data_IF_026030491901
#
_entry.id   IF_026030491901
#
_cell.length_a   1.000
_cell.length_b   1.000
_cell.length_c   1.000
_cell.angle_alpha   90.00
_cell.angle_beta   90.00
_cell.angle_gamma   90.00
#
_symmetry.space_group_name_H-M   'P 1'
#
loop_
_entity.id
_entity.type
_entity.pdbx_description
1 polymer ?
#
# COMPACT_ATOMS: atom_id res chain seq x y z
N UNK A 1 -1.91 8.23 -6.48
CA UNK A 1 -0.77 7.55 -5.19
C UNK A 1 0.55 8.50 -5.09
N UNK A 2 1.12 8.87 -6.65
CA UNK A 2 2.29 10.16 -5.77
C UNK A 2 2.69 11.14 -5.10
N UNK A 3 0.98 11.69 -4.70
CA UNK A 3 1.19 13.10 -3.95
C UNK A 3 0.69 12.35 -2.67
N UNK A 4 0.37 11.43 -2.32
CA UNK A 4 0.51 11.12 -0.70
C UNK A 4 1.56 9.86 -0.71
N UNK A 5 1.86 9.14 -1.46
CA UNK A 5 3.13 8.31 -1.38
C UNK A 5 4.21 8.71 -0.43
N UNK A 6 4.58 10.55 -0.80
CA UNK A 6 5.76 10.46 -0.57
C UNK A 6 5.61 11.27 1.08
N UNK A 7 4.57 11.33 1.69
CA UNK A 7 4.14 11.64 2.75
C UNK A 7 3.96 10.45 3.66
N UNK A 8 5.36 10.87 4.64
CA UNK A 8 5.78 9.77 5.45
C UNK A 8 6.14 10.31 6.71
N UNK A 9 6.00 9.80 7.97
CA UNK A 9 6.63 9.57 9.23
C UNK A 9 8.09 8.88 9.70
N UNK A 10 9.12 9.33 9.12
CA UNK A 10 9.98 8.25 9.40
C UNK A 10 10.08 8.06 11.32
N UNK A 11 10.58 6.42 11.68
CA UNK A 11 10.85 5.83 13.20
C UNK A 11 11.86 5.55 13.71
N UNK A 12 12.19 6.26 14.52
CA UNK A 12 13.81 6.09 15.02
C UNK A 12 14.29 4.87 15.35
N UNK A 13 13.30 3.79 14.96
CA UNK A 13 13.33 2.35 15.82
C UNK A 13 13.11 1.24 14.36
N UNK A 14 12.62 1.96 13.10
CA UNK A 14 12.31 0.86 11.62
C UNK A 14 12.85 1.67 10.68
N UNK A 15 13.45 0.78 9.75
CA UNK A 15 14.25 1.45 8.40
C UNK A 15 12.96 1.70 7.51
N UNK A 16 11.67 1.18 8.12
CA UNK A 16 10.27 1.21 6.99
C UNK A 16 9.83 2.59 7.59
N UNK A 17 9.40 3.48 6.92
CA UNK A 17 8.42 4.64 7.75
C UNK A 17 7.42 4.48 7.46
N UNK A 18 6.34 4.89 8.21
CA UNK A 18 4.53 5.42 8.58
C UNK A 18 4.87 6.19 7.03
N UNK A 19 4.12 5.32 6.05
CA UNK A 19 3.57 6.11 4.90
C UNK A 19 2.10 6.18 4.87
N UNK A 20 1.62 6.72 3.76
CA UNK A 20 0.19 6.72 3.41
C UNK A 20 0.04 6.09 2.04
N UNK A 21 0.89 5.70 1.45
CA UNK A 21 0.87 5.31 0.08
C UNK A 21 -0.24 3.99 0.24
N UNK A 22 -0.39 2.77 1.09
CA UNK A 22 -1.27 2.31 1.08
C UNK A 22 -2.68 2.55 1.09
N UNK A 23 -3.28 3.61 1.96
CA UNK A 23 -4.23 4.27 2.12
C UNK A 23 -4.80 5.17 0.58
N UNK A 24 -3.26 5.69 0.05
CA UNK A 24 -3.51 6.19 -1.59
C UNK A 24 -4.13 5.12 -2.46
N UNK A 25 -3.24 3.69 -2.40
CA UNK A 25 -3.89 2.37 -2.97
C UNK A 25 -5.45 2.41 -2.79
N UNK A 26 -6.03 2.27 -1.19
CA UNK A 26 -7.33 1.77 -0.93
C UNK A 26 -7.97 2.58 -1.88
N UNK A 27 -7.84 3.80 -2.09
CA UNK A 27 -8.64 5.12 -2.83
C UNK A 27 -8.17 4.84 -3.94
N UNK A 28 -7.27 4.76 -4.58
CA UNK A 28 -7.24 4.87 -6.17
C UNK A 28 -8.36 3.20 -6.62
N UNK A 29 -8.25 2.31 -5.72
CA UNK A 29 -8.71 1.29 -6.24
C UNK A 29 -10.65 1.55 -6.12
N UNK A 30 -10.61 2.12 -4.79
CA UNK A 30 -12.08 2.28 -4.71
C UNK A 30 -12.82 3.35 -5.75
N UNK A 31 -12.02 4.39 -6.53
CA UNK A 31 -12.55 4.98 -7.88
C UNK A 31 -12.05 4.58 -9.34
N UNK A 32 -11.04 3.98 -9.02
CA UNK A 32 -10.38 3.39 -10.61
C UNK A 32 -11.01 1.78 -10.94
N UNK A 33 -11.06 0.98 -9.77
CA UNK A 33 -11.69 -0.42 -9.77
C UNK A 33 -10.28 -1.43 -9.97
N UNK A 34 -9.89 -2.29 -9.79
CA UNK A 34 -8.89 -3.24 -9.48
C UNK A 34 -7.94 -3.27 -10.73
N UNK A 35 -8.70 -3.10 -12.22
CA UNK A 35 -7.94 -3.37 -13.41
C UNK A 35 -6.96 -1.70 -13.38
N UNK A 36 -7.40 -0.58 -13.51
CA UNK A 36 -7.26 0.64 -13.44
C UNK A 36 -6.55 1.23 -12.13
N UNK A 37 -6.78 0.62 -11.22
CA UNK A 37 -5.77 0.98 -9.87
C UNK A 37 -4.84 0.06 -9.89
N UNK A 38 -4.40 -1.03 -9.94
CA UNK A 38 -3.31 -1.75 -10.42
C UNK A 38 -2.43 -1.15 -11.13
N UNK A 39 -2.88 -0.73 -12.57
CA UNK A 39 -1.87 -0.46 -13.98
C UNK A 39 -1.36 1.61 -12.94
N UNK A 40 -2.59 1.98 -11.84
CA UNK A 40 -1.98 3.40 -11.57
C UNK A 40 -0.85 3.15 -11.00
N UNK A 41 -0.43 2.00 -9.67
CA UNK A 41 0.05 1.67 -8.94
C UNK A 41 1.60 1.20 -9.58
N UNK A 42 1.33 0.35 -10.75
CA UNK A 42 2.64 0.02 -11.12
C UNK A 42 3.24 1.08 -11.90
N UNK A 43 2.58 2.27 -12.27
CA UNK A 43 3.15 3.52 -13.28
C UNK A 43 3.97 4.46 -11.99
N UNK A 44 3.07 4.17 -11.07
CA UNK A 44 3.72 5.06 -9.73
C UNK A 44 4.93 4.24 -9.29
N UNK A 45 5.41 3.08 -9.38
CA UNK A 45 6.57 1.92 -9.16
C UNK A 45 7.69 2.25 -9.91
N UNK A 46 6.87 2.33 -11.18
CA UNK A 46 8.09 2.82 -12.59
C UNK A 46 8.60 4.47 -12.29
N UNK A 47 7.77 4.90 -11.86
CA UNK A 47 7.82 6.83 -12.15
C UNK A 47 8.87 6.61 -10.76
N UNK A 48 8.49 6.40 -9.57
CA UNK A 48 9.84 5.82 -8.57
C UNK A 48 11.00 5.50 -9.04
N UNK A 49 11.15 3.76 -9.65
CA UNK A 49 12.22 3.44 -10.27
C UNK A 49 12.95 4.42 -10.91
N UNK A 50 12.98 5.02 -12.00
CA UNK A 50 13.69 6.20 -12.78
C UNK A 50 13.81 7.05 -11.92
N UNK A 51 13.46 7.48 -10.46
CA UNK A 51 14.29 8.92 -10.28
C UNK A 51 13.25 9.39 -9.45
N UNK A 52 12.12 9.59 -9.83
CA UNK A 52 11.53 10.34 -9.62
C UNK A 52 10.97 10.45 -7.79
N UNK A 53 10.57 11.82 -7.42
CA UNK A 53 10.41 11.86 -5.89
C UNK A 53 9.30 11.46 -5.48
N UNK A 54 8.76 9.91 -5.68
CA UNK A 54 7.28 9.82 -5.08
C UNK A 54 7.10 8.41 -4.51
N UNK A 55 8.18 8.07 -3.86
CA UNK A 55 8.22 6.97 -2.72
C UNK A 55 8.29 7.53 -1.43
N UNK A 56 8.00 7.31 -0.26
CA UNK A 56 8.18 7.62 1.42
C UNK A 56 9.45 8.15 1.33
N UNK A 57 9.62 9.91 2.19
CA UNK A 57 9.99 10.76 2.53
C UNK A 57 10.98 11.03 0.63
N UNK A 58 9.80 11.38 0.14
CA UNK A 58 10.10 12.36 -1.06
C UNK A 58 11.23 11.82 -1.59
N UNK A 59 11.50 10.47 -1.81
CA UNK A 59 12.67 9.60 -2.11
C UNK A 59 12.73 9.28 -3.75
N UNK A 60 13.30 8.43 -4.47
CA UNK A 60 12.97 7.62 -6.08
C UNK A 60 14.25 6.96 -5.90
N UNK A 61 14.52 5.84 -7.33
CA UNK A 61 15.67 5.53 -7.38
C UNK A 61 15.50 4.17 -7.38
N UNK A 62 15.87 3.40 -7.90
CA UNK A 62 16.16 1.76 -7.85
C UNK A 62 16.77 1.49 -6.25
N UNK A 63 17.61 1.93 -5.83
CA UNK A 63 18.11 1.60 -4.77
C UNK A 63 17.04 1.87 -3.84
N UNK A 64 15.67 2.30 -3.60
CA UNK A 64 15.01 2.37 -2.77
C UNK A 64 13.68 1.23 -2.73
N UNK A 65 13.79 0.53 -4.21
CA UNK A 65 13.07 -0.67 -4.35
C UNK A 65 13.82 -1.96 -3.82
N UNK A 66 15.34 -1.64 -3.59
CA UNK A 66 16.48 -2.62 -3.49
C UNK A 66 16.06 -2.42 -1.46
N UNK A 67 16.14 -1.75 -1.32
CA UNK A 67 16.21 -1.53 0.03
C UNK A 67 15.27 -1.97 1.38
N UNK A 68 15.35 -2.09 2.14
CA UNK A 68 14.20 -2.04 3.26
C UNK A 68 12.81 -2.11 2.88
N UNK A 69 12.42 -0.91 2.24
CA UNK A 69 10.79 -0.73 1.96
C UNK A 69 10.80 -1.98 0.72
N UNK A 70 11.70 -2.18 0.02
CA UNK A 70 11.14 -2.50 -1.66
C UNK A 70 10.39 -3.61 -1.89
N UNK A 71 10.20 -5.02 -0.75
CA UNK A 71 9.27 -5.90 -0.41
C UNK A 71 7.85 -5.85 -0.34
N UNK A 72 7.47 -4.36 0.49
CA UNK A 72 6.47 -3.89 0.53
C UNK A 72 6.02 -3.37 -0.18
N UNK A 73 6.57 -2.84 -0.86
CA UNK A 73 6.41 -1.64 -2.13
C UNK A 73 5.72 -2.97 -3.27
N UNK A 74 6.65 -4.39 -3.54
CA UNK A 74 6.18 -4.84 -4.25
C UNK A 74 4.70 -6.06 -3.60
N UNK A 75 5.08 -5.70 -2.48
CA UNK A 75 3.70 -6.65 -2.05
C UNK A 75 2.67 -5.82 -1.64
N UNK A 76 2.70 -4.02 -2.29
CA UNK A 76 1.19 -3.52 -2.54
C UNK A 76 0.45 -3.89 -4.34
N UNK A 77 1.58 -4.67 -4.67
CA UNK A 77 1.00 -4.74 -6.39
C UNK A 77 -0.39 -5.64 -5.94
N UNK A 78 -0.17 -7.14 -5.35
CA UNK A 78 -0.71 -8.14 -4.66
C UNK A 78 -1.79 -7.59 -3.68
N UNK A 79 -1.51 -6.66 -2.88
CA UNK A 79 -2.87 -5.56 -1.87
C UNK A 79 -3.75 -4.92 -3.14
N UNK A 80 -3.43 -4.49 -4.12
CA UNK A 80 -4.10 -3.88 -5.02
C UNK A 80 -4.60 -4.82 -6.17
N UNK A 81 -4.10 -6.13 -6.48
CA UNK A 81 -4.82 -6.79 -7.00
C UNK A 81 -5.95 -7.92 -5.81
N UNK A 82 -5.60 -8.10 -4.78
CA UNK A 82 -6.41 -8.89 -3.90
C UNK A 82 -8.25 -7.76 -3.62
N UNK A 83 -7.66 -6.24 -3.17
CA UNK A 83 -8.79 -5.81 -2.77
C UNK A 83 -9.53 -5.50 -4.06
N UNK A 84 -9.04 -5.08 -5.00
CA UNK A 84 -9.46 -5.10 -6.08
C UNK A 84 -10.15 -5.84 -6.73
N UNK A 85 -9.84 -7.20 -6.64
CA UNK A 85 -10.51 -8.31 -7.37
C UNK A 85 -12.03 -8.18 -6.00
N UNK A 86 -11.76 -7.88 -5.03
CA UNK A 86 -12.92 -8.55 -3.84
C UNK A 86 -13.95 -7.32 -4.27
N UNK A 87 -13.44 -6.12 -4.53
CA UNK A 87 -14.38 -4.63 -4.90
C UNK A 87 -15.15 -5.51 -5.91
N UNK A 88 -14.52 -5.50 -7.01
CA UNK A 88 -15.20 -5.59 -8.85
C UNK A 88 -15.83 -6.98 -8.03
N UNK A 89 -15.40 -7.93 -7.74
CA UNK A 89 -16.37 -9.42 -7.55
C UNK A 89 -17.81 -9.42 -7.15
N UNK A 90 -17.35 -8.59 -5.51
CA UNK A 90 -18.84 -8.56 -4.77
C UNK A 90 -19.46 -7.09 -5.30
N UNK A 91 -19.89 -6.78 -6.29
CA UNK A 91 -20.46 -5.59 -6.74
C UNK A 91 -20.34 -4.35 -5.90
N UNK A 92 -18.88 -3.66 -5.49
CA UNK A 92 -18.64 -2.62 -4.52
C UNK A 92 -19.14 -2.99 -3.24
N UNK A 93 -19.68 -4.30 -2.57
CA UNK A 93 -20.15 -4.27 -1.46
C UNK A 93 -18.76 -3.89 -0.25
N UNK A 94 -19.04 -3.16 0.54
CA UNK A 94 -18.04 -2.65 1.62
C UNK A 94 -17.28 -4.16 2.51
N UNK A 95 -18.00 -5.24 2.77
CA UNK A 95 -17.50 -6.15 3.56
C UNK A 95 -16.51 -6.91 2.89
N UNK A 96 -16.81 -7.22 1.48
CA UNK A 96 -15.87 -7.97 0.94
C UNK A 96 -14.70 -7.12 0.38
N UNK A 97 -14.88 -5.88 0.10
CA UNK A 97 -14.32 -5.00 0.11
C UNK A 97 -13.06 -4.82 1.86
N UNK A 98 -13.49 -4.50 2.46
CA UNK A 98 -12.69 -4.69 3.75
C UNK A 98 -11.63 -5.75 3.92
N UNK A 99 -12.44 -6.82 3.89
CA UNK A 99 -11.63 -8.77 3.86
C UNK A 99 -10.45 -8.67 3.14
N UNK A 100 -10.87 -8.25 1.71
CA UNK A 100 -9.96 -7.72 0.74
C UNK A 100 -8.89 -6.87 1.46
N UNK A 101 -8.95 -5.51 1.55
CA UNK A 101 -8.11 -5.00 1.91
C UNK A 101 -6.93 -5.83 3.36
N UNK A 102 -7.75 -6.49 4.14
CA UNK A 102 -7.24 -6.98 4.83
C UNK A 102 -6.19 -7.83 4.62
N UNK A 103 -7.14 -8.97 3.77
CA UNK A 103 -5.56 -10.49 3.08
C UNK A 103 -4.67 -9.28 1.98
N UNK A 104 -4.98 -8.20 1.31
CA UNK A 104 -3.86 -7.96 0.69
C UNK A 104 -3.23 -7.62 1.36
N UNK A 105 -3.46 -6.76 2.82
CA UNK A 105 -2.22 -6.14 3.75
C UNK A 105 -1.26 -7.55 4.32
N UNK A 106 -1.72 -8.46 4.88
CA UNK A 106 -1.61 -9.48 5.53
C UNK A 106 -0.18 -10.52 4.38
N UNK A 107 -0.79 -10.17 3.11
CA UNK A 107 0.01 -10.62 1.94
C UNK A 107 1.02 -9.72 1.48
N UNK A 108 1.19 -8.52 1.47
CA UNK A 108 1.98 -7.36 1.59
C UNK A 108 3.34 -6.97 2.09
N UNK A 109 2.91 -7.87 3.84
CA UNK A 109 3.80 -7.52 5.06
C UNK A 109 4.03 -8.91 5.63
N UNK A 110 3.75 -10.36 4.72
CA UNK A 110 4.44 -11.20 4.53
C UNK A 110 5.52 -10.74 3.72
N UNK A 111 5.34 -10.60 2.53
CA UNK A 111 5.99 -9.94 1.37
C UNK A 111 7.29 -9.46 2.11
N UNK A 112 6.70 -8.01 2.57
CA UNK A 112 7.61 -6.62 2.74
C UNK A 112 8.34 -7.68 4.22
N UNK A 113 7.97 -8.43 4.90
CA UNK A 113 8.71 -9.35 6.05
C UNK A 113 9.99 -10.00 6.07
N UNK A 114 9.68 -10.95 4.65
CA UNK A 114 10.70 -11.80 4.42
C UNK A 114 11.82 -10.64 3.80
N UNK A 115 11.40 -9.97 3.22
CA UNK A 115 12.43 -8.91 1.76
C UNK A 115 13.11 -8.27 3.55
N UNK A 116 12.62 -7.95 3.97
CA UNK A 116 13.44 -6.96 5.33
C UNK A 116 14.25 -7.86 6.07
N UNK A 117 13.62 -9.15 6.34
CA UNK A 117 14.69 -10.26 7.11
C UNK A 117 15.35 -10.48 6.13
N UNK A 118 15.50 -10.76 5.24
CA UNK A 118 16.69 -11.49 4.19
C UNK A 118 17.83 -10.44 3.96
N UNK A 119 17.53 -8.96 3.78
CA UNK A 119 18.26 -7.76 3.54
C UNK A 119 19.06 -7.36 4.85
N UNK A 120 18.59 -7.34 5.61
CA UNK A 120 19.50 -7.27 7.24
C UNK A 120 19.98 -8.34 8.45
N UNK A 121 19.47 -9.79 7.50
CA UNK A 121 19.97 -10.84 7.97
C UNK A 121 19.54 -11.26 10.00
N UNK A 122 18.35 -10.83 9.63
CA UNK A 122 17.34 -10.74 10.60
C UNK A 122 16.69 -12.30 10.47
N UNK A 123 16.29 -12.40 11.70
CA UNK A 123 14.84 -13.62 11.78
C UNK A 123 13.27 -13.34 11.24
N UNK A 124 12.87 -13.70 10.74
CA UNK A 124 11.45 -13.79 10.20
C UNK A 124 10.63 -12.81 11.44
N UNK A 125 10.89 -13.69 12.76
CA UNK A 125 9.93 -12.96 13.87
C UNK A 125 10.16 -11.40 13.84
N UNK A 126 11.70 -10.88 14.42
CA UNK A 126 12.75 -9.79 14.09
C UNK A 126 11.87 -8.66 13.36
N UNK A 127 12.14 -9.19 12.13
CA UNK A 127 11.46 -8.61 10.45
C UNK A 127 9.98 -7.95 10.85
N UNK A 128 9.09 -9.33 11.45
CA UNK A 128 7.39 -8.67 11.46
C UNK A 128 7.82 -7.88 13.20
N UNK A 129 8.35 -8.25 14.02
CA UNK A 129 8.60 -7.07 15.19
C UNK A 129 8.77 -5.30 14.67
N UNK A 130 9.88 -5.61 13.84
CA UNK A 130 10.50 -4.10 13.22
C UNK A 130 9.48 -3.34 12.01
N UNK A 131 9.20 -4.09 10.99
CA UNK A 131 8.24 -3.96 9.91
C UNK A 131 7.00 -3.80 9.52
N UNK A 132 5.79 -4.53 10.71
CA UNK A 132 4.67 -4.80 10.69
C UNK A 132 3.76 -4.76 12.02
N UNK A 133 4.34 -4.88 13.03
CA UNK A 133 3.88 -4.63 14.50
C UNK A 133 3.59 -2.90 14.75
N UNK A 134 4.33 -2.20 14.52
CA UNK A 134 4.62 -1.29 15.11
C UNK A 134 3.57 -0.10 13.90
N UNK A 135 3.28 -0.49 12.83
CA UNK A 135 1.87 -0.09 12.22
C UNK A 135 0.74 -0.55 11.74
N UNK A 136 0.47 -1.89 12.42
CA UNK A 136 -0.97 -2.28 12.82
C UNK A 136 -1.81 -1.05 13.21
N UNK A 137 -1.59 -0.44 13.90
CA UNK A 137 -2.78 0.53 14.34
C UNK A 137 -2.82 1.36 13.24
N UNK A 138 -1.98 2.42 12.45
CA UNK A 138 -2.30 3.23 12.01
C UNK A 138 -2.86 2.50 10.45
N UNK A 139 -2.55 1.28 10.02
CA UNK A 139 -3.07 0.47 8.68
C UNK A 139 -4.39 0.13 9.57
N UNK A 140 -4.54 -0.49 10.70
CA UNK A 140 -6.16 -0.19 10.95
C UNK A 140 -6.89 1.10 10.94
N UNK A 141 -6.21 1.58 11.31
CA UNK A 141 -7.09 3.24 11.00
C UNK A 141 -7.19 3.58 9.54
N UNK A 142 -6.14 3.17 8.87
CA UNK A 142 -6.33 3.74 7.52
C UNK A 142 -7.38 3.35 6.23
N UNK A 143 -7.44 1.76 6.53
CA UNK A 143 -8.53 0.87 6.24
C UNK A 143 -9.58 1.49 6.91
N UNK A 144 -10.52 1.34 7.98
CA UNK A 144 -11.42 2.37 8.11
C UNK A 144 -12.07 3.43 7.65
N UNK A 145 -10.80 4.86 7.73
CA UNK A 145 -11.09 6.11 6.88
C UNK A 145 -11.42 5.87 5.53
N UNK A 146 -10.66 4.61 4.88
CA UNK A 146 -10.91 4.27 3.00
C UNK A 146 -12.19 3.75 2.99
N UNK A 147 -12.41 2.93 3.94
CA UNK A 147 -13.96 2.20 4.03
C UNK A 147 -15.13 3.30 3.54
N UNK A 148 -14.91 3.99 4.48
CA UNK A 148 -15.88 5.19 4.68
C UNK A 148 -15.56 6.41 3.82
N UNK A 149 -14.48 6.78 3.29
CA UNK A 149 -14.09 7.71 1.86
C UNK A 149 -14.25 7.27 0.67
N UNK A 150 -13.52 5.61 0.41
CA UNK A 150 -13.93 5.22 -0.84
C UNK A 150 -14.75 5.20 -1.51
N UNK A 151 -15.82 4.77 -0.88
CA UNK A 151 -17.66 4.58 -1.00
C UNK A 151 -17.85 6.34 -2.17
N UNK A 152 -17.87 7.10 -1.09
CA UNK A 152 -18.27 8.97 -1.56
C UNK A 152 -17.54 9.16 -2.35
N UNK A 153 -16.14 9.12 -2.41
CA UNK A 153 -14.86 9.17 -3.52
C UNK A 153 -15.57 8.85 -5.18
N UNK A 154 -16.29 7.96 -5.14
CA UNK A 154 -16.72 6.96 -6.18
C UNK A 154 -18.17 7.31 -6.50
N UNK A 155 -18.43 7.82 -5.55
CA UNK A 155 -19.91 8.48 -5.91
C UNK A 155 -19.80 9.80 -6.19
N UNK A 156 -19.09 10.57 -5.99
CA UNK A 156 -18.97 11.95 -6.33
C UNK A 156 -17.63 11.64 -7.95
N UNK A 157 -16.91 10.69 -7.93
CA UNK A 157 -16.71 10.51 -9.29
C UNK A 157 -17.82 10.60 -10.55
N UNK A 158 -18.65 9.46 -9.99
CA UNK A 158 -19.92 8.88 -11.19
C UNK A 158 -20.79 10.40 -11.45
N UNK A 159 -20.47 11.31 -10.92
CA UNK A 159 -21.48 12.82 -10.70
C UNK A 159 -20.94 13.81 -11.94
N UNK A 160 -19.45 13.25 -12.09
CA UNK A 160 -18.71 14.47 -12.99
C UNK A 160 -18.43 13.90 -14.42
N UNK A 161 -18.88 12.67 -14.57
CA UNK A 161 -18.71 11.45 -16.06
C UNK A 161 -20.22 11.63 -16.68
#
# INVERSE_FOLDING_TARGET
TCVLGPLSIPLPFSPVPISLTNFAIFLAIFVLGMKSGTISFIIYLLLGAIGVPVFSSFRGGLQVLAGPTGGYLIGFIFLALIMGFALDHFDRKLVPTIIGMIIGMAVCYAFGTVWLAKLLSLSFKEGLMMGVIPYLPGDAAKIIIAAIVGPKLYGATQKIR
#
